data_IF_846824400338
#
_entry.id   IF_846824400338
#
_cell.length_a   1.000
_cell.length_b   1.000
_cell.length_c   1.000
_cell.angle_alpha   90.00
_cell.angle_beta   90.00
_cell.angle_gamma   90.00
#
_symmetry.space_group_name_H-M   'P 1'
#
loop_
_entity.id
_entity.type
_entity.pdbx_description
1 polymer ?
#
# COMPACT_ATOMS: atom_id res chain seq x y z
N UNK A 1 -46.96 16.29 -4.28
CA UNK A 1 -46.02 16.40 -3.31
C UNK A 1 -44.81 16.61 -3.87
N UNK A 2 -43.75 16.82 -3.15
CA UNK A 2 -42.55 17.40 -4.14
C UNK A 2 -40.91 15.91 -3.53
N UNK A 3 -41.10 15.65 -4.76
CA UNK A 3 -40.20 14.20 -4.56
C UNK A 3 -38.77 14.66 -3.54
N UNK A 4 -38.48 13.62 -2.39
CA UNK A 4 -37.18 14.52 -1.76
C UNK A 4 -35.82 14.53 -2.48
N UNK A 5 -35.03 15.21 -2.08
CA UNK A 5 -33.66 15.72 -2.96
C UNK A 5 -32.95 14.50 -2.90
N UNK A 6 -33.14 13.28 -2.75
CA UNK A 6 -32.17 11.82 -2.23
C UNK A 6 -32.60 11.45 -3.51
N UNK A 7 -34.01 11.55 -3.98
CA UNK A 7 -34.51 11.20 -5.30
C UNK A 7 -34.19 10.81 -6.40
N UNK A 8 -33.72 12.49 -6.58
CA UNK A 8 -33.35 13.04 -7.83
C UNK A 8 -31.93 12.81 -7.88
N UNK A 9 -31.42 12.55 -6.67
CA UNK A 9 -29.64 12.12 -6.84
C UNK A 9 -29.31 10.93 -7.40
N UNK A 10 -30.30 9.99 -6.81
CA UNK A 10 -30.28 8.63 -7.18
C UNK A 10 -30.87 8.13 -9.03
N UNK A 11 -31.48 9.12 -9.04
CA UNK A 11 -31.80 9.05 -10.62
C UNK A 11 -30.93 9.21 -11.68
N UNK A 12 -30.13 10.44 -11.11
CA UNK A 12 -29.05 11.15 -11.53
C UNK A 12 -27.75 10.20 -11.67
N UNK A 13 -27.22 10.02 -10.71
CA UNK A 13 -26.10 9.07 -10.19
C UNK A 13 -26.23 7.25 -11.30
N UNK A 14 -27.45 7.37 -11.32
CA UNK A 14 -27.92 5.77 -12.06
C UNK A 14 -27.50 6.10 -13.86
N UNK A 15 -27.84 7.18 -14.27
CA UNK A 15 -27.71 7.91 -15.83
C UNK A 15 -26.22 8.30 -15.92
N UNK A 16 -25.13 8.44 -14.97
CA UNK A 16 -24.15 9.20 -15.27
C UNK A 16 -23.18 7.56 -15.21
N UNK A 17 -23.44 6.77 -14.11
CA UNK A 17 -22.72 5.63 -13.90
C UNK A 17 -23.13 5.00 -15.59
N UNK A 18 -24.08 4.64 -15.58
CA UNK A 18 -24.67 3.85 -17.30
C UNK A 18 -23.53 4.59 -18.12
N UNK A 19 -23.46 6.18 -18.20
CA UNK A 19 -22.95 6.86 -19.35
C UNK A 19 -21.23 6.99 -19.28
N UNK A 20 -21.35 6.62 -17.92
CA UNK A 20 -19.56 6.44 -17.61
C UNK A 20 -19.18 4.30 -18.13
N UNK A 21 -20.19 3.73 -17.70
CA UNK A 21 -20.09 2.25 -18.10
C UNK A 21 -20.21 2.24 -19.59
N UNK A 22 -20.84 3.09 -20.33
CA UNK A 22 -21.53 2.86 -21.65
C UNK A 22 -19.51 3.91 -22.32
N UNK A 23 -19.15 4.75 -21.78
CA UNK A 23 -18.32 5.33 -22.59
C UNK A 23 -16.72 4.69 -22.67
N UNK A 24 -16.35 3.95 -21.30
CA UNK A 24 -15.50 3.16 -20.61
C UNK A 24 -14.61 2.01 -20.93
N UNK A 25 -15.91 0.92 -21.61
CA UNK A 25 -15.65 -0.05 -22.06
C UNK A 25 -14.36 -0.44 -22.88
N UNK A 26 -13.20 -0.91 -22.46
CA UNK A 26 -11.82 -1.42 -23.63
C UNK A 26 -12.06 -0.84 -24.77
N UNK A 27 -11.32 -0.01 -24.68
CA UNK A 27 -10.29 0.78 -26.49
C UNK A 27 -9.18 1.69 -26.10
N UNK A 28 -8.40 1.75 -26.41
CA UNK A 28 -7.35 3.18 -26.75
C UNK A 28 -7.75 4.45 -25.77
N UNK A 29 -6.44 4.93 -25.22
CA UNK A 29 -6.95 6.15 -24.69
C UNK A 29 -6.99 7.12 -26.15
N UNK A 30 -7.85 7.95 -26.24
CA UNK A 30 -8.30 8.57 -27.16
C UNK A 30 -6.48 9.74 -27.16
N UNK A 31 -6.18 9.67 -28.37
CA UNK A 31 -5.46 10.61 -28.73
C UNK A 31 -6.63 12.20 -28.98
N UNK A 32 -6.55 13.23 -28.09
CA UNK A 32 -7.00 14.03 -28.73
C UNK A 32 -6.56 14.74 -29.84
N UNK A 33 -7.12 15.04 -31.37
CA UNK A 33 -6.78 15.60 -31.98
C UNK A 33 -6.59 17.12 -31.75
N UNK A 34 -5.93 17.87 -32.52
CA UNK A 34 -5.46 19.06 -32.01
C UNK A 34 -6.85 20.56 -32.08
N UNK A 35 -7.90 20.10 -32.26
CA UNK A 35 -9.01 20.57 -32.46
C UNK A 35 -9.76 21.07 -31.05
N UNK A 36 -9.59 22.41 -30.93
CA UNK A 36 -10.24 23.27 -29.83
C UNK A 36 -9.82 22.32 -28.49
N UNK A 37 -8.95 23.44 -27.94
CA UNK A 37 -8.63 23.67 -26.07
C UNK A 37 -9.93 24.33 -25.86
N UNK A 38 -10.70 23.25 -24.70
CA UNK A 38 -11.88 24.19 -23.89
C UNK A 38 -10.97 25.75 -23.47
N UNK A 39 -12.63 26.19 -23.36
CA UNK A 39 -11.51 27.75 -23.03
C UNK A 39 -11.56 28.20 -21.38
N UNK A 40 -11.01 29.03 -20.81
CA UNK A 40 -11.03 29.15 -19.51
C UNK A 40 -12.92 28.87 -18.77
N UNK A 41 -13.77 29.54 -19.71
CA UNK A 41 -14.87 29.46 -18.75
C UNK A 41 -15.10 27.81 -18.79
N UNK A 42 -15.58 27.06 -20.15
CA UNK A 42 -15.48 25.33 -19.82
C UNK A 42 -14.84 24.86 -19.24
N UNK A 43 -13.36 24.74 -19.01
CA UNK A 43 -12.34 24.28 -17.61
C UNK A 43 -12.80 24.88 -16.52
N UNK A 44 -13.54 26.11 -16.01
CA UNK A 44 -13.97 26.54 -14.63
C UNK A 44 -15.15 25.55 -14.45
N UNK A 45 -16.27 25.59 -15.41
CA UNK A 45 -17.58 24.56 -15.58
C UNK A 45 -17.18 23.30 -14.93
N UNK A 46 -16.41 22.37 -15.72
CA UNK A 46 -15.64 21.04 -15.45
C UNK A 46 -14.92 21.01 -13.73
N UNK A 47 -14.45 22.19 -13.38
CA UNK A 47 -13.57 21.87 -12.35
C UNK A 47 -15.21 21.92 -11.01
N UNK A 48 -15.97 22.86 -11.47
CA UNK A 48 -16.87 23.53 -10.12
C UNK A 48 -17.98 21.80 -10.49
N UNK A 49 -18.17 21.27 -11.46
CA UNK A 49 -19.17 20.07 -11.52
C UNK A 49 -18.47 18.63 -10.80
N UNK A 50 -16.51 18.95 -10.98
CA UNK A 50 -16.26 17.48 -10.18
C UNK A 50 -15.63 17.96 -9.10
N UNK A 51 -15.37 19.17 -9.14
CA UNK A 51 -14.58 19.91 -7.51
C UNK A 51 -15.81 20.72 -7.12
N UNK A 52 -17.07 20.51 -6.75
CA UNK A 52 -17.82 21.54 -5.79
C UNK A 52 -17.13 21.62 -4.64
N UNK A 53 -17.23 23.50 -4.48
CA UNK A 53 -16.56 23.74 -3.24
C UNK A 53 -17.66 23.19 -1.96
N UNK A 54 -16.50 22.95 -0.79
CA UNK A 54 -17.06 22.79 0.09
C UNK A 54 -17.24 23.31 1.60
N UNK A 55 -18.53 23.74 1.65
CA UNK A 55 -18.81 25.43 2.63
C UNK A 55 -17.81 24.49 4.48
N UNK A 56 -17.28 23.83 4.48
CA UNK A 56 -16.60 23.03 5.79
C UNK A 56 -15.74 22.86 6.29
N UNK A 57 -14.71 24.10 5.81
CA UNK A 57 -13.42 24.29 5.52
C UNK A 57 -12.87 25.86 5.77
N UNK A 58 -12.93 25.45 7.59
CA UNK A 58 -11.94 26.97 7.99
C UNK A 58 -10.33 26.89 7.92
N UNK A 59 -10.46 27.97 7.77
CA UNK A 59 -9.21 28.45 7.53
C UNK A 59 -7.65 27.98 8.15
N UNK A 60 -7.22 28.19 6.66
CA UNK A 60 -5.72 27.77 6.90
C UNK A 60 -5.31 26.88 5.97
N UNK A 61 -5.92 26.21 5.49
CA UNK A 61 -5.14 24.58 4.28
C UNK A 61 -6.10 25.42 2.93
N UNK A 62 -4.92 25.35 1.86
CA UNK A 62 -4.82 25.87 0.49
C UNK A 62 -6.18 24.73 -0.45
N UNK A 63 -7.09 25.05 -0.53
CA UNK A 63 -7.82 24.47 -1.27
C UNK A 63 -7.14 23.70 -2.58
N UNK A 64 -7.03 22.72 -2.96
CA UNK A 64 -6.40 22.79 -4.52
C UNK A 64 -7.69 22.81 -6.02
N UNK A 65 -8.93 22.79 -5.52
CA UNK A 65 -9.85 23.08 -6.47
C UNK A 65 -9.57 24.39 -6.56
N UNK A 66 -9.35 25.71 -5.98
CA UNK A 66 -8.72 26.96 -5.59
C UNK A 66 -7.76 27.13 -5.89
N UNK A 67 -6.84 26.73 -6.15
CA UNK A 67 -5.50 26.46 -6.56
C UNK A 67 -5.44 26.37 -8.71
N UNK A 68 -6.28 25.08 -8.81
CA UNK A 68 -6.82 25.13 -10.12
C UNK A 68 -7.02 26.08 -11.00
N UNK A 69 -8.28 26.56 -9.86
CA UNK A 69 -9.02 27.52 -10.40
C UNK A 69 -8.37 28.93 -10.72
N UNK A 70 -7.24 29.36 -9.77
CA UNK A 70 -6.28 30.75 -9.62
C UNK A 70 -5.43 29.77 -11.00
N UNK A 71 -4.77 28.79 -11.68
CA UNK A 71 -4.29 28.33 -12.25
C UNK A 71 -4.64 28.95 -13.95
N UNK A 72 -6.18 28.41 -13.97
CA UNK A 72 -7.34 28.66 -14.94
C UNK A 72 -6.97 29.93 -15.22
N UNK A 73 -7.30 31.05 -14.07
CA UNK A 73 -7.95 32.76 -14.47
C UNK A 73 -6.31 33.02 -14.51
N UNK A 74 -5.35 32.93 -14.03
CA UNK A 74 -3.88 33.39 -14.22
C UNK A 74 -3.19 33.01 -15.92
N UNK A 75 -3.94 32.36 -16.39
CA UNK A 75 -3.26 31.67 -17.64
C UNK A 75 -2.12 30.82 -17.60
N UNK A 76 -2.03 30.06 -16.34
CA UNK A 76 -0.55 29.23 -16.21
C UNK A 76 -1.29 27.78 -16.52
N UNK A 77 -2.50 27.61 -17.05
CA UNK A 77 -2.57 26.28 -18.33
C UNK A 77 -2.94 26.98 -19.51
N UNK A 78 -2.14 26.34 -20.49
CA UNK A 78 -2.02 26.74 -21.80
C UNK A 78 -2.30 25.80 -22.58
N UNK A 79 -3.21 24.68 -22.53
CA UNK A 79 -2.85 23.02 -23.13
C UNK A 79 -4.10 22.13 -22.32
N UNK A 80 -4.73 21.52 -23.00
CA UNK A 80 -6.19 20.48 -22.71
C UNK A 80 -4.70 19.12 -21.83
N UNK A 81 -3.76 19.06 -22.38
CA UNK A 81 -2.27 18.61 -21.42
C UNK A 81 -2.06 18.79 -20.11
N UNK A 82 -2.18 19.94 -20.03
CA UNK A 82 -1.97 20.47 -19.03
C UNK A 82 -3.20 20.38 -17.55
N UNK A 83 -4.04 21.08 -18.44
CA UNK A 83 -5.57 20.95 -18.11
C UNK A 83 -5.73 19.73 -17.47
N UNK A 84 -5.33 18.68 -17.95
CA UNK A 84 -5.70 17.17 -17.72
C UNK A 84 -4.32 16.32 -16.73
N UNK A 85 -3.47 17.24 -16.77
CA UNK A 85 -2.68 16.86 -15.52
C UNK A 85 -2.87 17.37 -14.12
N UNK A 86 -3.34 18.85 -14.35
CA UNK A 86 -3.57 19.32 -12.58
C UNK A 86 -5.11 18.60 -12.29
N UNK A 87 -6.22 18.56 -13.04
CA UNK A 87 -7.52 18.26 -12.77
C UNK A 87 -7.32 16.43 -12.65
N UNK A 88 -6.25 15.51 -13.21
CA UNK A 88 -5.95 14.42 -12.13
C UNK A 88 -5.23 14.49 -11.02
N UNK A 89 -4.32 15.75 -10.79
CA UNK A 89 -3.58 15.66 -9.59
C UNK A 89 -4.67 16.27 -8.34
N UNK A 90 -5.68 17.48 -8.74
CA UNK A 90 -6.82 17.68 -8.03
C UNK A 90 -8.10 16.39 -7.38
N UNK A 91 -8.06 15.76 -8.28
CA UNK A 91 -8.80 14.54 -8.49
C UNK A 91 -8.16 13.53 -7.51
N UNK A 92 -6.93 13.31 -8.01
CA UNK A 92 -6.18 12.25 -6.54
C UNK A 92 -5.95 12.79 -5.66
N UNK A 93 -5.47 14.15 -5.22
CA UNK A 93 -5.54 15.09 -4.01
C UNK A 93 -6.79 15.04 -3.18
N UNK A 94 -8.19 14.45 -3.75
CA UNK A 94 -8.95 14.47 -3.24
C UNK A 94 -9.53 13.17 -2.94
N UNK A 95 -9.38 12.44 -3.85
CA UNK A 95 -9.30 11.22 -3.69
C UNK A 95 -8.59 10.78 -2.15
N UNK A 96 -7.42 11.24 -2.04
CA UNK A 96 -6.19 11.31 -1.24
C UNK A 96 -7.13 11.44 0.34
N UNK A 97 -7.75 12.77 0.34
CA UNK A 97 -8.14 13.48 1.02
C UNK A 97 -9.55 12.93 1.87
N UNK A 98 -9.87 12.26 0.81
CA UNK A 98 -11.41 11.41 0.92
C UNK A 98 -10.64 9.69 1.74
N UNK A 99 -9.60 9.43 1.28
CA UNK A 99 -8.99 7.89 1.70
C UNK A 99 -8.09 8.06 3.46
N UNK A 100 -7.75 9.58 3.91
CA UNK A 100 -7.57 10.19 5.45
C UNK A 100 -8.62 10.70 5.87
N UNK A 101 -10.09 10.46 5.35
CA UNK A 101 -11.34 10.91 5.64
C UNK A 101 -12.32 9.76 5.04
N UNK A 102 -12.18 9.04 5.40
CA UNK A 102 -13.35 7.60 4.69
C UNK A 102 -13.44 7.18 6.37
N UNK A 103 -14.20 8.21 7.17
CA UNK A 103 -14.67 7.67 8.20
C UNK A 103 -14.99 6.53 8.76
N UNK A 104 -14.77 5.97 9.61
CA UNK A 104 -14.77 4.97 10.64
C UNK A 104 -16.07 4.77 11.13
N UNK A 105 -17.41 4.85 9.93
CA UNK A 105 -18.70 5.58 10.74
C UNK A 105 -19.27 3.48 11.32
N UNK A 106 -18.34 2.27 11.09
CA UNK A 106 -18.77 1.64 11.69
C UNK A 106 -17.96 0.89 12.55
N UNK A 107 -16.85 1.67 12.97
CA UNK A 107 -15.82 1.18 14.22
C UNK A 107 -14.88 -0.04 13.88
N UNK A 108 -15.15 -0.13 12.63
CA UNK A 108 -14.43 -2.00 11.84
C UNK A 108 -12.94 -1.38 12.48
N UNK A 109 -12.42 -0.19 11.93
CA UNK A 109 -10.50 -0.39 11.67
C UNK A 109 -10.36 -0.31 13.11
N UNK A 110 -10.98 -0.52 14.67
CA UNK A 110 -11.38 -0.26 16.06
C UNK A 110 -10.97 -2.17 16.50
N UNK A 111 -12.15 -2.24 15.66
CA UNK A 111 -12.31 -3.83 15.86
C UNK A 111 -11.30 -4.78 15.41
N UNK A 112 -10.95 -4.27 14.13
CA UNK A 112 -9.50 -4.78 13.38
C UNK A 112 -8.30 -4.79 15.05
N UNK A 113 -8.08 -3.24 14.85
CA UNK A 113 -6.68 -2.77 15.81
C UNK A 113 -7.40 -3.64 17.16
N UNK A 114 -8.40 -4.44 17.90
CA UNK A 114 -8.51 -4.79 19.27
C UNK A 114 -8.49 -6.35 19.06
N UNK A 115 -8.60 -7.07 17.67
CA UNK A 115 -8.63 -8.08 17.50
C UNK A 115 -6.88 -8.69 17.34
N UNK A 116 -6.22 -7.56 16.64
CA UNK A 116 -4.76 -8.18 15.92
C UNK A 116 -3.63 -7.62 16.85
N UNK A 117 -4.43 -6.79 18.49
CA UNK A 117 -3.26 -6.40 19.37
C UNK A 117 -2.78 -7.79 19.94
N UNK A 118 -2.89 -8.88 20.17
CA UNK A 118 -2.40 -9.91 20.52
C UNK A 118 -1.49 -10.52 19.61
N UNK A 119 -1.56 -10.42 18.33
CA UNK A 119 -0.98 -11.30 17.04
C UNK A 119 0.62 -11.24 17.62
N UNK A 120 1.42 -9.78 17.81
CA UNK A 120 2.63 -9.66 17.56
C UNK A 120 3.16 -10.75 19.25
N UNK A 121 2.57 -10.60 19.81
CA UNK A 121 3.44 -12.13 21.38
C UNK A 121 2.94 -13.29 21.11
N UNK A 122 2.09 -13.66 19.74
CA UNK A 122 1.54 -14.84 19.55
C UNK A 122 2.78 -15.83 18.43
N UNK A 123 3.95 -14.53 18.37
CA UNK A 123 4.76 -15.08 17.12
C UNK A 123 5.67 -15.27 17.95
N UNK A 124 6.35 -17.12 18.12
CA UNK A 124 7.00 -18.01 18.32
C UNK A 124 8.23 -17.94 17.31
N UNK A 125 7.49 -17.57 16.10
CA UNK A 125 9.36 -17.75 15.05
C UNK A 125 9.73 -17.35 14.77
N UNK A 126 9.10 -15.46 15.24
CA UNK A 126 10.13 -14.32 14.65
C UNK A 126 11.42 -14.26 14.68
N UNK A 127 11.98 -14.06 13.54
CA UNK A 127 13.23 -14.29 13.41
C UNK A 127 13.71 -12.32 14.21
N UNK A 128 15.11 -12.01 14.68
CA UNK A 128 15.70 -10.97 14.53
C UNK A 128 16.31 -11.02 13.44
N UNK A 129 16.51 -9.87 12.77
CA UNK A 129 17.86 -9.49 11.69
C UNK A 129 17.62 -7.99 11.32
N UNK A 130 19.23 -7.75 11.18
CA UNK A 130 20.04 -6.21 10.91
C UNK A 130 19.32 -6.06 9.64
N UNK A 131 18.90 -4.87 9.14
CA UNK A 131 18.92 -4.15 8.25
C UNK A 131 20.00 -3.35 8.36
N UNK A 132 20.66 -3.01 6.62
CA UNK A 132 22.62 -2.23 6.38
C UNK A 132 21.78 -1.73 5.13
N UNK A 133 21.09 -0.59 5.53
CA UNK A 133 20.57 0.79 4.27
C UNK A 133 21.35 0.72 3.75
N UNK A 134 22.93 1.10 4.30
CA UNK A 134 24.20 1.29 3.50
C UNK A 134 25.12 0.46 2.70
N UNK A 135 24.44 -0.62 2.97
CA UNK A 135 24.93 -1.45 1.36
C UNK A 135 24.60 -1.49 0.31
N UNK A 136 25.00 -1.29 -0.81
CA UNK A 136 24.96 -1.37 -2.06
C UNK A 136 24.53 -2.79 -2.71
N UNK A 137 23.34 -3.08 -2.72
CA UNK A 137 22.76 -4.46 -3.47
C UNK A 137 22.09 -5.69 -1.98
N UNK A 138 22.13 -5.21 -0.85
CA UNK A 138 21.76 -6.32 -0.17
C UNK A 138 21.42 -5.23 1.25
N UNK A 139 19.91 -5.85 1.60
CA UNK A 139 19.57 -5.01 2.89
C UNK A 139 19.35 -5.62 3.97
N UNK A 140 19.95 -6.89 4.24
CA UNK A 140 19.80 -7.42 5.57
C UNK A 140 21.01 -8.02 5.52
N UNK A 141 22.22 -7.90 6.94
CA UNK A 141 22.76 -9.19 7.67
C UNK A 141 22.68 -10.58 7.59
N UNK A 142 23.32 -10.74 7.89
CA UNK A 142 22.94 -12.68 7.78
C UNK A 142 22.12 -12.86 9.09
N UNK A 143 21.36 -13.58 9.09
CA UNK A 143 20.40 -14.14 10.24
C UNK A 143 21.36 -14.88 10.89
N UNK A 144 21.71 -14.87 12.33
CA UNK A 144 21.93 -16.08 13.61
C UNK A 144 21.18 -16.72 13.71
N UNK A 145 22.04 -17.83 13.71
CA UNK A 145 21.22 -19.27 14.43
C UNK A 145 20.12 -19.48 13.10
N UNK A 146 19.29 -21.05 13.80
CA UNK A 146 18.41 -21.42 12.75
C UNK A 146 17.25 -20.94 12.67
N UNK A 147 17.04 -21.15 10.98
CA UNK A 147 15.68 -20.65 10.40
C UNK A 147 14.95 -21.71 10.81
N UNK A 148 13.66 -21.23 11.43
CA UNK A 148 12.34 -22.05 12.33
C UNK A 148 11.43 -22.45 10.57
N UNK A 149 10.94 -23.61 11.00
CA UNK A 149 10.55 -24.61 10.34
C UNK A 149 9.15 -23.64 9.08
N UNK A 150 8.82 -22.98 10.03
CA UNK A 150 7.16 -22.03 9.46
C UNK A 150 7.93 -21.31 8.21
N UNK A 151 8.83 -20.58 8.21
CA UNK A 151 9.95 -19.79 6.89
C UNK A 151 10.16 -20.86 5.70
N UNK A 152 10.99 -21.52 5.99
CA UNK A 152 11.10 -22.83 5.37
C UNK A 152 9.41 -22.99 4.66
N UNK A 153 8.71 -23.47 5.24
CA UNK A 153 7.27 -24.20 4.31
C UNK A 153 6.80 -22.63 3.96
N UNK A 154 6.95 -21.80 4.33
CA UNK A 154 6.11 -20.49 3.48
C UNK A 154 7.06 -20.07 2.35
N UNK A 155 8.39 -20.83 2.26
CA UNK A 155 9.24 -20.51 1.23
C UNK A 155 9.14 -21.47 0.05
N UNK A 156 9.03 -22.98 0.77
CA UNK A 156 8.78 -23.92 -0.36
C UNK A 156 7.46 -23.70 -1.05
N UNK A 157 6.05 -23.29 -0.22
CA UNK A 157 4.95 -23.11 -1.21
C UNK A 157 5.21 -21.82 -2.11
N UNK A 158 6.01 -20.87 -1.78
CA UNK A 158 6.08 -19.43 -2.73
C UNK A 158 6.71 -20.14 -4.04
N UNK A 159 7.89 -20.80 -3.73
CA UNK A 159 8.50 -21.23 -4.84
C UNK A 159 7.94 -22.15 -6.02
N UNK A 160 6.54 -22.83 -5.85
CA UNK A 160 5.80 -23.33 -6.70
C UNK A 160 5.01 -22.17 -7.49
N UNK A 161 5.32 -21.26 -6.74
CA UNK A 161 3.71 -20.17 -7.81
C UNK A 161 4.86 -19.64 -8.74
N UNK A 162 4.31 -19.57 -10.08
CA UNK A 162 4.78 -18.93 -11.17
C UNK A 162 4.76 -16.98 -10.82
N UNK A 163 5.85 -16.69 -11.39
CA UNK A 163 5.64 -14.94 -10.57
C UNK A 163 5.13 -14.52 -11.69
N UNK A 164 4.65 -14.67 -12.79
CA UNK A 164 4.41 -14.54 -13.64
C UNK A 164 2.35 -13.70 -13.40
N UNK A 165 2.43 -12.55 -13.32
CA UNK A 165 0.50 -12.36 -12.90
C UNK A 165 -0.37 -12.89 -13.67
N UNK A 166 -1.46 -13.22 -13.32
CA UNK A 166 -2.37 -13.95 -13.81
C UNK A 166 -2.55 -15.46 -14.16
N UNK A 167 -1.81 -15.90 -13.37
CA UNK A 167 -1.35 -17.48 -13.51
C UNK A 167 -2.30 -17.93 -13.34
N UNK A 168 -2.72 -19.33 -13.01
CA UNK A 168 -4.39 -20.53 -12.74
C UNK A 168 -3.34 -20.90 -11.10
N UNK A 169 -2.20 -20.78 -11.23
CA UNK A 169 -1.44 -21.56 -9.19
C UNK A 169 -2.39 -21.49 -8.23
N UNK A 170 -2.98 -20.71 -7.92
CA UNK A 170 -4.00 -20.83 -6.97
C UNK A 170 -5.15 -22.06 -7.36
N UNK A 171 -5.35 -22.64 -8.29
CA UNK A 171 -5.84 -23.77 -8.94
C UNK A 171 -5.26 -24.97 -8.98
N UNK A 172 -3.94 -24.91 -9.32
CA UNK A 172 -3.01 -26.03 -9.75
C UNK A 172 -1.96 -26.33 -8.35
N UNK A 173 -2.05 -25.70 -7.44
CA UNK A 173 -1.55 -26.22 -6.41
C UNK A 173 -2.29 -26.09 -5.52
N UNK A 174 -3.85 -26.47 -5.96
CA UNK A 174 -4.75 -26.23 -4.86
C UNK A 174 -4.28 -27.31 -3.58
N UNK A 175 -3.50 -28.67 -4.12
CA UNK A 175 -2.83 -29.67 -3.19
C UNK A 175 -1.87 -29.22 -1.61
N UNK A 176 -1.02 -28.51 -2.46
CA UNK A 176 -0.02 -27.71 -2.07
C UNK A 176 -0.35 -27.00 -1.05
N UNK A 177 -1.46 -26.01 -1.30
CA UNK A 177 -1.80 -24.79 -0.50
C UNK A 177 -2.75 -26.03 1.02
N UNK A 178 -3.26 -27.07 0.36
CA UNK A 178 -3.96 -27.83 1.59
C UNK A 178 -3.37 -28.32 2.37
N UNK A 179 -1.60 -28.92 2.31
CA UNK A 179 -1.11 -29.17 3.11
C UNK A 179 -0.07 -28.17 3.77
N UNK A 180 0.09 -26.51 3.08
CA UNK A 180 0.15 -25.44 4.00
C UNK A 180 -0.21 -25.19 4.91
N UNK A 181 -1.88 -24.89 4.64
CA UNK A 181 -2.82 -24.27 5.43
C UNK A 181 -2.79 -25.86 6.44
N UNK A 182 -2.71 -26.66 6.40
CA UNK A 182 -3.17 -28.33 7.47
C UNK A 182 -1.78 -28.05 8.01
N UNK A 183 -0.35 -27.46 7.86
CA UNK A 183 0.64 -27.33 8.37
C UNK A 183 1.05 -25.92 9.54
N UNK A 184 -0.03 -25.28 8.96
CA UNK A 184 0.08 -23.83 9.69
C UNK A 184 -1.08 -23.89 10.57
N UNK A 185 -2.02 -24.45 10.59
CA UNK A 185 -3.44 -24.64 11.17
C UNK A 185 -3.40 -24.47 12.42
N UNK A 186 -2.12 -25.72 13.02
CA UNK A 186 -1.97 -25.36 14.52
C UNK A 186 -1.47 -24.31 15.63
N UNK A 187 -0.91 -23.17 14.48
CA UNK A 187 0.18 -22.55 15.12
C UNK A 187 -0.56 -21.16 15.67
N UNK A 188 -0.03 -20.83 16.92
CA UNK A 188 -0.87 -20.14 17.71
C UNK A 188 -2.03 -18.61 17.03
N UNK A 189 -0.70 -17.77 16.19
CA UNK A 189 -1.51 -16.62 15.53
C UNK A 189 -2.56 -17.55 14.24
N UNK A 190 -2.55 -18.04 13.97
CA UNK A 190 -3.62 -19.15 13.23
C UNK A 190 -4.85 -18.92 14.30
N UNK A 191 -4.33 -20.03 14.86
CA UNK A 191 -5.54 -20.63 15.81
C UNK A 191 -6.23 -19.35 16.49
N UNK A 192 -5.63 -18.26 17.05
CA UNK A 192 -6.18 -17.00 17.80
C UNK A 192 -7.12 -16.66 16.59
N UNK A 193 -6.34 -16.73 15.37
CA UNK A 193 -7.16 -15.87 14.02
C UNK A 193 -8.86 -16.16 13.92
N UNK A 194 -8.67 -17.68 14.00
CA UNK A 194 -9.67 -18.24 13.19
C UNK A 194 -10.40 -18.32 14.10
N UNK A 195 -10.33 -18.41 15.82
CA UNK A 195 -11.05 -18.35 17.11
C UNK A 195 -11.67 -16.85 16.88
N UNK A 196 -10.89 -16.07 17.14
CA UNK A 196 -11.56 -14.36 17.25
C UNK A 196 -12.78 -14.17 16.15
N UNK A 197 -12.41 -14.33 14.88
CA UNK A 197 -13.33 -14.19 14.06
C UNK A 197 -14.55 -15.47 13.64
N UNK A 198 -14.32 -16.50 15.05
CA UNK A 198 -15.49 -17.30 14.50
C UNK A 198 -15.49 -18.27 13.39
N UNK A 199 -14.36 -18.21 12.36
CA UNK A 199 -14.09 -19.08 10.80
C UNK A 199 -13.08 -20.32 11.24
N UNK A 200 -13.24 -21.10 9.81
CA UNK A 200 -12.34 -22.48 9.77
C UNK A 200 -11.52 -21.54 8.56
N UNK A 201 -10.59 -22.86 8.89
CA UNK A 201 -9.38 -23.12 7.87
C UNK A 201 -9.57 -22.60 5.95
N UNK A 202 -10.79 -23.36 5.89
CA UNK A 202 -11.75 -23.37 4.55
C UNK A 202 -11.90 -21.32 4.40
N UNK A 203 -11.96 -20.79 5.69
CA UNK A 203 -12.61 -19.42 5.38
C UNK A 203 -11.44 -18.73 5.16
N UNK A 204 -10.13 -19.14 5.67
CA UNK A 204 -8.43 -18.80 5.52
C UNK A 204 -8.19 -18.68 4.27
N UNK A 205 -8.37 -20.13 3.85
CA UNK A 205 -8.05 -20.78 2.45
C UNK A 205 -8.73 -19.94 1.16
N UNK A 206 -10.30 -19.31 1.93
CA UNK A 206 -10.57 -18.47 0.47
C UNK A 206 -10.28 -17.30 0.97
N UNK A 207 -10.10 -16.59 1.72
CA UNK A 207 -9.22 -15.19 1.98
C UNK A 207 -7.81 -14.99 1.20
N UNK A 208 -7.07 -16.34 1.58
CA UNK A 208 -5.68 -15.82 1.13
C UNK A 208 -5.60 -16.13 -0.57
N UNK A 209 -6.07 -16.84 -1.09
CA UNK A 209 -6.55 -18.05 -2.43
C UNK A 209 -7.30 -18.16 -3.06
N UNK A 210 -8.24 -16.82 -2.66
CA UNK A 210 -9.44 -16.54 -3.48
C UNK A 210 -9.09 -16.00 -4.99
N UNK A 211 -10.21 -15.10 -5.52
CA UNK A 211 -10.06 -14.45 -6.39
C UNK A 211 -9.39 -13.23 -6.31
N UNK A 212 -8.83 -12.74 -5.19
CA UNK A 212 -7.83 -11.48 -4.88
C UNK A 212 -6.14 -12.36 -5.38
N UNK A 213 -6.39 -13.47 -5.02
CA UNK A 213 -4.68 -14.37 -4.87
C UNK A 213 -4.01 -13.29 -3.86
N UNK A 214 -4.60 -13.39 -2.40
CA UNK A 214 -3.62 -12.30 -1.81
C UNK A 214 -1.97 -13.43 -1.13
N UNK A 215 -1.87 -14.56 -1.44
CA UNK A 215 -0.84 -15.35 -0.69
C UNK A 215 -0.02 -14.59 -1.86
N UNK A 216 0.13 -15.15 -3.53
CA UNK A 216 0.46 -15.13 -4.08
C UNK A 216 1.14 -13.13 -4.24
N UNK A 217 0.26 -12.48 -4.60
CA UNK A 217 0.65 -11.17 -4.24
C UNK A 217 1.29 -10.62 -2.98
N UNK A 218 1.04 -11.29 -1.88
CA UNK A 218 1.65 -10.38 -0.42
C UNK A 218 2.41 -11.02 -0.24
N UNK A 219 2.65 -12.52 -0.42
CA UNK A 219 4.00 -13.35 0.16
C UNK A 219 4.52 -13.83 -0.81
N UNK A 220 4.20 -14.36 -1.73
CA UNK A 220 5.27 -14.84 -2.82
C UNK A 220 6.08 -13.39 -3.99
N UNK A 221 5.00 -12.65 -3.85
CA UNK A 221 5.31 -11.46 -5.09
C UNK A 221 5.09 -12.11 -6.33
N UNK A 222 4.61 -11.09 -6.77
CA UNK A 222 4.05 -11.37 -8.87
C UNK A 222 4.73 -10.27 -9.54
N UNK A 223 5.17 -10.47 -10.69
CA UNK A 223 5.40 -9.74 -11.96
C UNK A 223 4.54 -8.96 -12.47
N UNK A 224 3.70 -7.80 -12.91
CA UNK A 224 3.44 -7.11 -13.47
C UNK A 224 4.20 -6.34 -14.31
N UNK A 225 4.33 -7.27 -16.28
CA UNK A 225 5.50 -6.86 -16.83
C UNK A 225 6.62 -6.33 -16.63
N UNK A 226 7.19 -5.45 -16.35
CA UNK A 226 8.84 -4.95 -15.55
C UNK A 226 8.76 -4.36 -14.82
N UNK A 227 7.48 -4.67 -13.80
CA UNK A 227 7.62 -4.17 -12.26
C UNK A 227 6.54 -5.22 -11.39
N UNK A 228 7.44 -4.90 -10.20
CA UNK A 228 7.28 -6.22 -8.89
C UNK A 228 5.74 -5.45 -8.84
N UNK A 229 4.94 -6.45 -8.60
CA UNK A 229 3.97 -6.01 -7.76
C UNK A 229 3.75 -7.18 -6.69
N UNK A 230 3.00 -6.90 -5.64
CA UNK A 230 2.95 -6.68 -4.56
C UNK A 230 4.19 -7.35 -3.67
N UNK A 231 4.54 -8.44 -3.12
CA UNK A 231 6.06 -8.97 -2.45
C UNK A 231 6.58 -8.07 -1.36
N UNK A 232 5.80 -8.62 0.16
CA UNK A 232 5.51 -7.96 1.29
C UNK A 232 5.67 -8.53 2.19
N UNK A 233 6.33 -9.83 2.31
CA UNK A 233 6.63 -10.32 2.94
C UNK A 233 8.64 -10.39 2.97
N UNK A 234 9.03 -9.86 4.39
CA UNK A 234 10.55 -9.64 4.29
C UNK A 234 11.30 -10.91 3.82
N UNK A 235 11.03 -12.26 4.78
CA UNK A 235 11.69 -13.23 4.12
C UNK A 235 12.24 -13.96 3.29
N UNK A 236 11.47 -13.44 2.28
CA UNK A 236 11.11 -13.39 0.94
C UNK A 236 12.09 -12.31 -0.15
N UNK A 237 12.25 -11.56 0.32
CA UNK A 237 13.46 -10.64 -0.12
C UNK A 237 14.53 -11.19 0.78
N UNK A 238 15.14 -11.52 1.87
CA UNK A 238 15.83 -11.90 2.21
C UNK A 238 16.97 -13.20 1.55
N UNK A 239 16.02 -14.04 1.83
CA UNK A 239 16.52 -15.38 0.61
C UNK A 239 16.60 -14.79 -0.76
N UNK A 240 15.62 -14.21 -1.28
CA UNK A 240 16.27 -13.73 -2.88
C UNK A 240 17.30 -13.17 -3.60
N UNK A 241 17.68 -11.67 -1.99
CA UNK A 241 18.71 -11.17 -2.10
C UNK A 241 20.45 -12.58 -1.84
N UNK A 242 20.51 -13.16 -1.08
CA UNK A 242 21.30 -14.09 -0.81
C UNK A 242 21.49 -15.05 -1.82
N UNK A 243 20.51 -15.53 -2.74
CA UNK A 243 20.21 -16.05 -4.05
C UNK A 243 20.94 -15.12 -5.13
N UNK A 244 20.81 -13.55 -4.74
CA UNK A 244 21.18 -12.71 -6.10
C UNK A 244 20.04 -12.28 -7.08
N UNK A 245 19.14 -12.85 -6.43
CA UNK A 245 17.41 -12.53 -7.29
C UNK A 245 16.78 -11.48 -6.77
N UNK A 246 16.89 -11.09 -5.81
CA UNK A 246 16.78 -9.57 -5.54
C UNK A 246 18.27 -8.58 -5.03
N UNK A 247 17.83 -7.39 -5.43
CA UNK A 247 18.99 -6.43 -5.05
C UNK A 247 17.86 -5.17 -4.65
N UNK A 248 18.42 -4.56 -2.73
CA UNK A 248 18.16 -3.43 -2.87
C UNK A 248 18.53 -2.29 -3.60
N UNK A 249 18.08 -1.47 -3.59
CA UNK A 249 18.85 -0.30 -4.21
C UNK A 249 18.61 1.02 -3.45
N UNK A 250 17.12 1.26 -2.79
CA UNK A 250 17.53 2.71 -1.66
C UNK A 250 16.10 2.36 -0.46
N UNK A 251 16.34 2.78 0.44
CA UNK A 251 14.99 3.09 1.25
C UNK A 251 13.95 4.44 1.36
N UNK A 252 13.13 4.67 0.97
CA UNK A 252 12.29 5.72 0.80
C UNK A 252 11.73 6.45 1.92
N UNK A 253 11.02 5.49 3.00
CA UNK A 253 10.72 6.32 3.77
C UNK A 253 11.02 5.20 4.92
N UNK A 254 10.73 5.60 6.61
CA UNK A 254 11.38 4.66 7.60
C UNK A 254 12.48 4.22 8.04
N UNK A 255 13.68 5.05 7.65
CA UNK A 255 15.15 4.39 7.48
C UNK A 255 15.76 4.34 8.44
N UNK A 256 15.00 4.71 9.66
CA UNK A 256 15.46 4.59 11.09
C UNK A 256 14.58 3.53 11.86
N UNK A 257 13.70 3.39 11.72
CA UNK A 257 12.90 2.11 11.72
C UNK A 257 13.78 0.47 11.36
N UNK A 258 14.39 -0.29 11.94
CA UNK A 258 14.86 -1.18 11.74
C UNK A 258 13.99 -2.10 11.64
N UNK A 259 12.49 -2.12 11.94
CA UNK A 259 11.72 -3.23 11.91
C UNK A 259 10.73 -2.86 10.43
N UNK A 260 11.07 -1.75 9.91
CA UNK A 260 9.92 -1.75 8.73
C UNK A 260 10.90 -1.20 7.50
N UNK A 261 10.88 -1.84 6.18
CA UNK A 261 11.74 -1.49 5.10
C UNK A 261 10.27 -0.67 4.32
N UNK A 262 10.64 0.41 3.88
CA UNK A 262 9.76 0.79 2.93
C UNK A 262 11.03 1.49 1.66
N UNK A 263 10.91 1.07 0.49
CA UNK A 263 12.06 1.17 -0.94
C UNK A 263 11.61 0.81 -1.66
N UNK A 264 12.79 1.05 -2.68
CA UNK A 264 12.79 0.10 -3.81
C UNK A 264 13.56 -0.57 -3.97
N UNK A 265 13.76 -1.73 -4.58
CA UNK A 265 14.08 -3.09 -5.11
C UNK A 265 14.00 -3.63 -6.86
N UNK A 266 14.97 -4.17 -6.95
CA UNK A 266 15.25 -5.09 -8.60
C UNK A 266 14.92 -6.38 -7.97
N UNK A 267 14.00 -7.37 -8.52
CA UNK A 267 14.06 -8.81 -8.57
C UNK A 267 13.56 -9.36 -9.65
N UNK A 268 14.59 -10.53 -9.70
CA UNK A 268 14.95 -11.13 -10.63
C UNK A 268 14.64 -12.76 -10.42
N UNK A 269 12.83 -13.31 -10.32
CA UNK A 269 12.48 -14.42 -9.86
C UNK A 269 13.29 -15.71 -10.40
N UNK A 270 13.52 -15.73 -11.69
CA UNK A 270 14.21 -16.58 -12.06
C UNK A 270 15.94 -16.79 -11.97
N UNK A 271 16.37 -15.89 -12.03
CA UNK A 271 17.51 -15.86 -11.50
C UNK A 271 18.71 -15.86 -12.55
N UNK A 272 18.18 -15.27 -13.88
CA UNK A 272 18.48 -16.04 -15.64
C UNK A 272 19.77 -14.67 -15.36
N UNK A 273 19.68 -13.57 -14.67
CA UNK A 273 21.52 -12.95 -14.64
C UNK A 273 20.70 -11.94 -16.18
N UNK A 274 20.01 -11.63 -16.94
CA UNK A 274 19.60 -11.08 -17.93
C UNK A 274 19.45 -9.69 -16.80
N UNK A 275 20.27 -8.75 -17.76
CA UNK A 275 19.90 -7.33 -17.09
C UNK A 275 18.32 -7.04 -17.92
N UNK A 276 17.73 -7.39 -18.75
CA UNK A 276 16.35 -6.70 -19.27
C UNK A 276 15.25 -7.78 -18.71
N UNK A 277 15.28 -8.82 -18.00
CA UNK A 277 14.34 -9.11 -17.53
C UNK A 277 14.51 -8.79 -15.48
N UNK A 278 14.85 -7.99 -15.21
CA UNK A 278 15.17 -7.75 -13.45
C UNK A 278 13.47 -6.26 -13.56
N UNK A 279 12.90 -7.04 -12.78
CA UNK A 279 11.27 -6.05 -12.53
C UNK A 279 11.92 -5.03 -11.26
N UNK A 280 10.96 -4.05 -11.59
CA UNK A 280 11.54 -3.00 -10.66
C UNK A 280 10.37 -2.76 -9.77
N UNK A 281 10.35 -2.72 -8.47
CA UNK A 281 9.74 -2.47 -6.83
C UNK A 281 10.33 -0.83 -7.34
N UNK A 282 9.08 -0.11 -7.36
CA UNK A 282 9.47 1.57 -7.53
C UNK A 282 9.76 2.14 -6.02
N UNK A 283 7.80 1.39 -5.55
CA UNK A 283 7.89 1.96 -3.51
C UNK A 283 7.39 0.52 -3.18
N UNK A 284 7.87 0.29 -2.07
CA UNK A 284 6.87 -0.69 -1.27
C UNK A 284 7.59 -1.33 -0.23
N UNK A 285 7.34 -1.71 0.83
CA UNK A 285 7.52 -2.36 1.94
C UNK A 285 7.28 -3.34 2.65
N UNK A 286 7.65 -3.71 3.66
CA UNK A 286 7.44 -4.35 4.57
C UNK A 286 7.79 -5.09 6.17
N UNK A 287 7.19 -5.23 6.87
CA UNK A 287 7.51 -5.55 8.43
C UNK A 287 8.22 -6.73 8.39
N UNK A 288 9.74 -6.17 8.91
CA UNK A 288 11.10 -6.67 8.96
C UNK A 288 10.32 -7.99 10.56
N UNK A 289 11.45 -8.96 10.35
CA UNK A 289 10.91 -10.02 11.50
C UNK A 289 9.68 -10.68 11.74
N UNK A 290 8.63 -10.50 11.35
CA UNK A 290 7.56 -11.83 11.88
C UNK A 290 7.21 -12.94 10.83
N UNK A 291 6.77 -13.87 11.27
CA UNK A 291 6.38 -15.24 10.47
C UNK A 291 5.29 -14.70 9.39
N UNK A 292 5.33 -15.62 7.92
CA UNK A 292 4.26 -15.39 7.46
C UNK A 292 3.05 -16.18 7.89
N UNK A 293 2.79 -16.31 9.07
CA UNK A 293 1.88 -17.27 10.07
C UNK A 293 0.44 -15.84 10.22
N UNK A 294 1.88 -14.92 11.17
CA UNK A 294 0.94 -13.63 11.40
C UNK A 294 0.30 -12.83 10.47
N UNK A 295 1.41 -12.90 8.95
CA UNK A 295 0.74 -11.65 8.55
C UNK A 295 -0.54 -12.41 7.88
N UNK A 296 -0.67 -13.74 8.21
CA UNK A 296 -1.70 -15.13 7.17
C UNK A 296 -2.98 -14.54 8.28
N UNK A 297 -2.38 -14.57 9.56
CA UNK A 297 -3.76 -14.16 10.98
C UNK A 297 -3.92 -12.83 10.17
N UNK A 298 -3.39 -12.15 10.59
CA UNK A 298 -3.36 -10.13 10.51
C UNK A 298 -4.20 -10.28 9.36
N UNK A 299 -4.43 -10.28 8.19
CA UNK A 299 -4.84 -9.98 6.89
C UNK A 299 -5.99 -11.05 6.75
N UNK A 300 -5.99 -12.09 7.47
CA UNK A 300 -7.59 -12.81 7.42
C UNK A 300 -8.50 -12.37 8.64
N UNK A 301 -7.91 -11.49 9.92
CA UNK A 301 -8.86 -10.88 10.64
C UNK A 301 -9.46 -9.89 9.95
N UNK A 302 -8.36 -9.16 9.65
CA UNK A 302 -8.95 -7.56 8.97
C UNK A 302 -10.13 -7.88 7.94
N UNK A 303 -9.60 -8.79 6.85
CA UNK A 303 -10.94 -9.14 5.80
C UNK A 303 -12.01 -9.62 6.28
N UNK A 304 -12.07 -10.81 7.50
CA UNK A 304 -13.68 -10.71 7.68
C UNK A 304 -14.33 -10.28 8.84
N UNK A 305 -13.38 -9.24 9.36
CA UNK A 305 -14.22 -8.02 10.33
C UNK A 305 -14.30 -6.83 8.90
N UNK A 306 -13.99 -6.73 7.73
CA UNK A 306 -14.52 -6.31 6.69
C UNK A 306 -15.76 -6.31 5.91
N UNK A 307 -15.58 -8.01 5.94
CA UNK A 307 -16.66 -8.83 5.25
C UNK A 307 -17.76 -8.50 6.18
N UNK A 308 -17.99 -8.44 7.54
CA UNK A 308 -18.70 -8.36 8.15
C UNK A 308 -19.71 -7.29 8.03
N UNK A 309 -18.73 -6.08 8.13
CA UNK A 309 -18.96 -4.34 8.33
C UNK A 309 -19.00 -4.14 6.66
N UNK A 310 -19.00 -5.18 5.96
CA UNK A 310 -19.22 -4.43 4.28
C UNK A 310 -18.67 -3.18 3.75
N UNK A 311 -17.41 -3.29 4.64
CA UNK A 311 -16.24 -1.81 4.48
C UNK A 311 -16.05 -1.83 2.83
N UNK A 312 -15.63 -0.60 2.32
CA UNK A 312 -14.76 -1.21 1.04
C UNK A 312 -13.88 -2.04 0.46
N UNK A 313 -13.70 -1.88 -0.74
CA UNK A 313 -12.63 -2.87 -1.23
C UNK A 313 -11.16 -2.16 -1.11
N UNK A 314 -11.26 -1.17 -0.37
CA UNK A 314 -9.88 -0.27 0.27
C UNK A 314 -10.09 -0.04 1.12
N UNK A 315 -9.05 -0.07 2.17
CA UNK A 315 -9.18 0.75 3.52
C UNK A 315 -7.81 0.45 4.00
N UNK A 316 -7.76 1.00 5.50
CA UNK A 316 -6.68 1.33 6.31
C UNK A 316 -6.98 0.95 7.46
N UNK A 317 -6.10 0.20 8.41
CA UNK A 317 -6.51 -0.37 9.83
C UNK A 317 -4.94 -0.07 10.48
N UNK A 318 -4.68 0.14 11.91
CA UNK A 318 -3.67 0.02 12.64
C UNK A 318 -3.50 -1.54 13.18
N UNK A 319 -2.45 -1.51 13.21
CA UNK A 319 -2.26 -3.16 14.20
C UNK A 319 -0.68 -3.69 14.28
N UNK A 320 -0.42 -3.83 15.10
CA UNK A 320 1.22 -4.44 15.75
C UNK A 320 1.39 -5.50 15.27
N UNK A 321 2.88 -5.20 14.85
CA UNK A 321 3.49 -6.37 14.58
C UNK A 321 4.94 -6.50 14.84
N UNK A 322 5.81 -7.29 15.89
CA UNK A 322 6.87 -7.19 16.10
C UNK A 322 6.85 -5.78 17.27
N UNK A 323 5.93 -5.84 18.51
CA UNK A 323 6.05 -4.72 19.01
C UNK A 323 6.14 -3.30 18.69
N UNK A 324 5.62 -3.38 17.64
CA UNK A 324 5.34 -1.72 16.64
C UNK A 324 4.08 -1.73 16.18
N UNK A 325 3.18 -0.72 16.14
CA UNK A 325 1.93 -0.30 15.66
C UNK A 325 2.41 0.00 14.17
N UNK A 326 1.90 -0.08 13.61
CA UNK A 326 1.74 -0.03 11.61
C UNK A 326 0.63 0.18 11.79
N UNK A 327 0.51 1.28 10.74
CA UNK A 327 -0.52 1.47 9.35
C UNK A 327 -0.80 0.17 8.88
N UNK A 328 -1.64 -0.61 8.25
CA UNK A 328 -1.69 -1.32 7.19
C UNK A 328 -2.46 -0.55 5.93
N UNK A 329 -2.80 -1.04 4.68
CA UNK A 329 -3.37 -0.81 3.88
C UNK A 329 -3.89 -2.45 3.25
N UNK A 330 -5.54 -2.44 3.34
CA UNK A 330 -5.78 -3.43 2.17
C UNK A 330 -6.59 -3.24 1.45
N UNK A 331 -6.11 -3.97 -0.44
CA UNK A 331 -7.06 -3.91 -0.97
C UNK A 331 -8.03 -5.31 -1.03
N UNK A 332 -9.11 -5.20 -1.47
CA UNK A 332 -10.10 -6.70 -1.29
C UNK A 332 -10.22 -7.22 -3.12
N UNK A 333 -10.88 -7.92 -3.14
CA UNK A 333 -11.47 -8.41 -4.65
C UNK A 333 -12.28 -9.65 -4.44
N UNK A 334 -13.30 -9.65 -4.82
CA UNK A 334 -14.36 -10.95 -4.85
C UNK A 334 -14.45 -11.45 -3.30
N UNK A 335 -14.50 -10.64 -2.23
CA UNK A 335 -14.59 -10.95 -0.86
C UNK A 335 -12.90 -11.30 -0.25
N UNK A 336 -11.84 -11.59 -0.93
CA UNK A 336 -10.77 -12.30 -0.78
C UNK A 336 -9.53 -11.17 -0.57
N UNK A 337 -8.24 -11.37 0.15
CA UNK A 337 -7.29 -10.27 -0.04
C UNK A 337 -6.43 -10.45 -1.22
N UNK A 338 -6.23 -8.66 -1.97
CA UNK A 338 -6.10 -8.84 -3.13
C UNK A 338 -4.42 -8.05 -2.82
N UNK A 339 -4.11 -7.54 -1.83
CA UNK A 339 -3.59 -6.87 -1.16
C UNK A 339 -2.92 -6.52 0.40
N UNK A 340 -2.02 -6.49 0.86
CA UNK A 340 -1.90 -5.91 2.33
C UNK A 340 -0.45 -5.70 2.47
N UNK A 341 -0.69 -4.41 2.81
CA UNK A 341 1.28 -3.81 3.54
C UNK A 341 1.09 -2.52 3.97
N UNK A 342 2.35 -2.97 4.67
CA UNK A 342 2.33 -1.61 5.87
C UNK A 342 2.26 -0.62 5.26
N UNK A 343 2.21 0.54 6.05
CA UNK A 343 2.86 2.07 5.65
C UNK A 343 3.36 2.58 6.46
N UNK A 344 4.63 3.24 6.06
CA UNK A 344 5.11 4.20 7.00
C UNK A 344 4.35 5.22 7.80
N UNK A 345 4.11 5.58 8.94
CA UNK A 345 3.38 6.79 9.38
C UNK A 345 4.28 8.03 8.81
N UNK A 346 3.43 9.28 8.48
CA UNK A 346 3.54 10.76 7.72
C UNK A 346 4.18 11.33 8.86
N UNK A 347 3.99 10.81 10.57
CA UNK A 347 3.90 11.64 11.61
C UNK A 347 5.88 11.26 12.05
N UNK A 348 6.61 10.26 11.57
CA UNK A 348 7.63 9.89 11.96
C UNK A 348 8.54 10.85 10.77
N UNK A 349 7.88 10.99 9.45
CA UNK A 349 8.98 12.11 8.44
C UNK A 349 9.08 13.10 9.29
N UNK A 350 7.82 13.71 9.51
CA UNK A 350 8.11 15.17 10.00
C UNK A 350 8.63 15.38 11.07
N UNK A 351 8.71 14.55 12.03
CA UNK A 351 9.73 14.99 13.01
C UNK A 351 11.23 14.86 12.58
N UNK A 352 11.37 14.10 11.54
CA UNK A 352 12.87 13.71 11.49
C UNK A 352 13.25 15.32 10.82
N UNK A 353 12.61 15.61 9.44
CA UNK A 353 12.41 17.01 8.90
C UNK A 353 12.17 17.70 9.50
N UNK A 354 12.01 18.28 11.13
CA UNK A 354 12.25 19.01 11.92
C UNK A 354 13.65 18.87 12.39
N UNK A 355 14.06 17.93 12.66
CA UNK A 355 15.57 17.63 13.38
C UNK A 355 16.56 17.96 12.50
N UNK A 356 16.53 17.56 11.55
CA UNK A 356 17.30 17.48 10.33
C UNK A 356 17.32 19.62 9.89
N UNK A 357 16.33 20.03 9.87
CA UNK A 357 16.19 21.40 9.75
C UNK A 357 16.57 22.34 10.84
N UNK A 358 16.44 21.83 12.36
CA UNK A 358 17.04 22.35 13.35
C UNK A 358 18.21 22.02 13.65
N UNK A 359 18.78 21.09 13.50
CA UNK A 359 20.44 21.06 13.13
C UNK A 359 20.88 21.86 12.51
N UNK A 360 20.56 22.02 10.95
CA UNK A 360 20.90 22.61 9.87
C UNK A 360 21.07 24.28 10.66
N UNK A 361 19.98 24.05 11.06
CA UNK A 361 19.57 26.02 11.55
C UNK A 361 20.85 26.37 12.74
N UNK A 362 21.06 25.14 13.65
CA UNK A 362 21.78 25.68 14.72
C UNK A 362 23.59 25.78 14.20
N UNK A 363 23.95 25.14 13.46
CA UNK A 363 24.71 24.77 12.65
C UNK A 363 25.70 26.19 11.82
N UNK A 364 24.04 26.74 11.35
CA UNK A 364 24.19 27.97 10.16
C UNK A 364 24.19 29.54 11.30
N UNK A 365 23.46 29.37 12.58
CA UNK A 365 23.42 29.97 13.47
C UNK A 365 25.18 30.68 14.47
N UNK A 366 25.71 28.90 14.91
CA UNK A 366 26.70 29.09 15.31
C UNK A 366 28.00 29.16 14.13
N UNK A 367 27.66 28.91 13.12
CA UNK A 367 29.08 29.59 11.96
C UNK A 367 28.75 30.80 11.99
N UNK A 368 28.07 31.61 12.30
CA UNK A 368 27.80 33.04 12.06
C UNK A 368 28.55 34.24 13.07
N UNK A 369 28.47 33.27 14.31
CA UNK A 369 28.81 33.72 15.64
C UNK A 369 30.19 33.89 15.60
N UNK A 370 31.15 33.08 15.04
CA UNK A 370 32.78 32.78 14.69
C UNK A 370 33.53 33.86 13.63
N UNK A 371 32.90 34.95 13.13
CA UNK A 371 33.34 35.80 12.29
C UNK A 371 33.38 37.20 12.69
N UNK A 372 33.16 37.20 13.87
CA UNK A 372 33.05 39.12 14.76
C UNK A 372 33.75 39.13 15.62
N UNK A 373 34.82 38.33 15.55
CA UNK A 373 35.99 38.72 17.28
C UNK A 373 37.40 38.16 16.03
N UNK A 374 37.63 38.99 14.83
CA UNK A 374 39.09 39.50 14.59
C UNK A 374 38.65 41.08 14.34
N UNK A 375 38.88 42.20 15.04
CA UNK A 375 39.22 43.25 14.32
C UNK A 375 40.33 44.01 15.61
N UNK A 376 41.44 44.03 15.47
CA UNK A 376 42.67 45.20 15.92
C UNK A 376 42.65 46.80 15.37
#
# INVERSE_FOLDING_TARGET
MPLSYSSILRSRLFSLAAIIALTFGTVAVPTFAQSTYPDSEAMTSIVQELCPASDDYELDTINPSSELMNAISTGRIRSGQQFGEALSTVLTARVRSDVSAQDDRGGFSAEITSYTKSLASLDKDRIKVTMNENSKGMLFNDISGSIPASYKRTMDLCMLFNPTSKTNDHKRLNSEIDAYLSAISSTEPIKYALKVTQTTIEDLKANWFGAGLGFEHVIAGELKGSSVSGYHFWYRFYRDERMKAAKYLKTLEGGNDSNIFTGSFDWDPDGAGNQYRSARKKKGGFVVGPSAEVLIALGHIAIEVAKKNNCPSSFTFQAAVNDSVYTWQMFTMGRSIRSLYPMVSREYNRSEKMVEAQEELVDHIMGSEMVTETIH
#
